data_IF_907915200861
#
_entry.id   IF_907915200861
#
_cell.length_a   1.000
_cell.length_b   1.000
_cell.length_c   1.000
_cell.angle_alpha   90.00
_cell.angle_beta   90.00
_cell.angle_gamma   90.00
#
_symmetry.space_group_name_H-M   'P 1'
#
loop_
_entity.id
_entity.type
_entity.pdbx_description
1 polymer ?
#
# COMPACT_ATOMS: atom_id res chain seq x y z
N UNK A 1 -10.40 -23.66 -4.82
CA UNK A 1 -9.20 -23.18 -5.82
C UNK A 1 -7.54 -22.90 -5.75
N UNK A 2 -7.51 -22.15 -4.58
CA UNK A 2 -6.24 -22.33 -4.15
C UNK A 2 -5.35 -23.59 -3.51
N UNK A 3 -6.43 -24.29 -3.12
CA UNK A 3 -5.29 -25.91 -2.47
C UNK A 3 -5.29 -26.41 -3.77
N UNK A 4 -5.88 -26.61 -4.64
CA UNK A 4 -5.92 -28.24 -5.99
C UNK A 4 -4.84 -27.17 -6.81
N UNK A 5 -4.54 -25.93 -7.44
CA UNK A 5 -3.77 -25.15 -8.12
C UNK A 5 -2.37 -25.38 -8.12
N UNK A 6 -2.08 -25.42 -7.10
CA UNK A 6 -0.73 -25.86 -6.33
C UNK A 6 -0.47 -27.36 -6.67
N UNK A 7 -1.22 -28.40 -6.75
CA UNK A 7 -0.88 -29.35 -6.84
C UNK A 7 -0.41 -29.95 -8.20
N UNK A 8 -1.45 -29.33 -8.65
CA UNK A 8 -1.36 -29.74 -10.51
C UNK A 8 -0.51 -28.70 -10.87
N UNK A 9 0.12 -27.92 -10.39
CA UNK A 9 0.84 -27.14 -11.14
C UNK A 9 2.70 -27.73 -10.98
N UNK A 10 2.72 -28.53 -10.00
CA UNK A 10 3.92 -29.71 -8.93
C UNK A 10 3.96 -30.62 -10.30
N UNK A 11 2.53 -31.23 -10.52
CA UNK A 11 2.70 -32.22 -11.59
C UNK A 11 3.03 -31.63 -13.24
N UNK A 12 2.31 -30.21 -13.14
CA UNK A 12 2.94 -30.21 -14.98
C UNK A 12 4.37 -29.66 -15.54
N UNK A 13 5.00 -29.32 -14.17
CA UNK A 13 6.57 -28.84 -14.64
C UNK A 13 6.55 -27.04 -15.28
N UNK A 14 5.57 -26.53 -15.97
CA UNK A 14 5.77 -25.77 -16.37
C UNK A 14 6.08 -24.33 -15.61
N UNK A 15 7.20 -23.32 -16.16
CA UNK A 15 7.76 -21.98 -15.83
C UNK A 15 6.44 -20.73 -16.18
N UNK A 16 5.59 -21.42 -17.40
CA UNK A 16 4.66 -20.77 -17.89
C UNK A 16 3.23 -20.32 -17.02
N UNK A 17 3.57 -19.87 -15.78
CA UNK A 17 2.33 -19.08 -14.56
C UNK A 17 1.86 -17.98 -14.70
N UNK A 18 0.98 -17.65 -14.57
CA UNK A 18 0.15 -16.07 -15.13
C UNK A 18 -1.14 -16.02 -13.74
N UNK A 19 -1.17 -14.85 -13.25
CA UNK A 19 -2.14 -14.76 -12.42
C UNK A 19 -2.22 -13.46 -12.65
N UNK A 20 -3.38 -12.51 -12.25
CA UNK A 20 -3.63 -11.32 -11.81
C UNK A 20 -2.84 -10.53 -10.90
N UNK A 21 -1.98 -11.43 -10.38
CA UNK A 21 -0.78 -10.61 -9.43
C UNK A 21 -0.33 -9.40 -10.14
N UNK A 22 0.61 -9.84 -10.92
CA UNK A 22 1.37 -8.79 -11.53
C UNK A 22 0.88 -7.58 -12.17
N UNK A 23 -0.66 -7.56 -12.06
CA UNK A 23 -1.67 -6.55 -12.73
C UNK A 23 -2.50 -5.86 -11.60
N UNK A 24 -2.07 -6.14 -10.68
CA UNK A 24 -3.00 -5.96 -9.53
C UNK A 24 -1.92 -5.71 -8.25
N UNK A 25 -1.98 -6.92 -7.40
CA UNK A 25 -1.31 -6.60 -5.85
C UNK A 25 0.02 -7.13 -6.16
N UNK A 26 0.86 -6.99 -6.97
CA UNK A 26 2.43 -7.58 -7.36
C UNK A 26 3.08 -5.89 -6.29
N UNK A 27 3.09 -4.42 -6.30
CA UNK A 27 3.50 -3.85 -5.59
C UNK A 27 3.41 -4.31 -4.20
N UNK A 28 2.63 -4.31 -3.46
CA UNK A 28 2.35 -4.78 -2.42
C UNK A 28 3.07 -6.19 -1.80
N UNK A 29 3.54 -7.63 -2.32
CA UNK A 29 3.92 -8.39 -2.46
C UNK A 29 5.31 -8.10 -2.32
N UNK A 30 5.83 -7.18 -3.15
CA UNK A 30 7.29 -6.94 -3.40
C UNK A 30 8.02 -6.00 -2.27
N UNK A 31 6.91 -4.82 -1.79
CA UNK A 31 7.25 -3.88 -1.06
C UNK A 31 7.52 -4.98 0.84
N UNK A 32 5.92 -5.67 0.61
CA UNK A 32 5.74 -6.77 1.97
C UNK A 32 7.55 -7.14 2.02
N UNK A 33 8.03 -7.74 0.92
CA UNK A 33 9.26 -9.03 0.87
C UNK A 33 10.42 -7.84 1.10
N UNK A 34 10.62 -6.85 0.73
CA UNK A 34 11.17 -5.55 0.81
C UNK A 34 11.85 -5.33 2.36
N UNK A 35 10.67 -5.04 2.94
CA UNK A 35 10.34 -4.36 3.87
C UNK A 35 10.52 -5.02 5.22
N UNK A 36 9.89 -6.22 5.40
CA UNK A 36 9.17 -7.23 5.87
C UNK A 36 9.92 -8.94 6.01
N UNK A 37 10.41 -8.98 4.82
CA UNK A 37 11.20 -10.17 4.64
C UNK A 37 10.42 -11.39 4.42
N UNK A 38 8.79 -10.91 4.18
CA UNK A 38 7.90 -12.20 3.56
C UNK A 38 7.13 -11.24 2.88
N UNK A 39 6.83 -11.90 1.56
CA UNK A 39 5.78 -11.42 0.31
C UNK A 39 4.21 -11.38 1.13
N UNK A 40 4.12 -11.91 1.94
CA UNK A 40 2.45 -11.92 2.36
C UNK A 40 2.42 -11.78 3.74
N UNK A 41 3.35 -10.97 4.17
CA UNK A 41 3.33 -9.99 5.15
C UNK A 41 2.77 -8.47 4.85
N UNK A 42 1.55 -8.54 4.82
CA UNK A 42 0.73 -7.08 4.33
C UNK A 42 0.32 -6.41 5.86
N UNK A 43 0.80 -5.50 6.12
CA UNK A 43 -0.12 -4.59 7.04
C UNK A 43 -1.64 -4.10 7.38
N UNK A 44 -2.73 -4.48 7.74
CA UNK A 44 -3.98 -4.50 7.77
C UNK A 44 -4.56 -3.14 8.70
N UNK A 45 -5.53 -2.32 8.05
CA UNK A 45 -6.00 -1.30 8.62
C UNK A 45 -6.65 -1.65 9.81
N UNK A 46 -6.71 -1.27 11.01
CA UNK A 46 -7.10 -1.37 12.48
C UNK A 46 -8.46 -0.25 11.99
N UNK A 47 -9.36 -0.42 11.54
CA UNK A 47 -10.23 0.99 11.14
C UNK A 47 -11.52 0.68 12.69
N UNK A 48 -11.46 -0.46 13.43
CA UNK A 48 -12.19 -0.27 14.76
C UNK A 48 -11.56 0.56 16.30
N UNK A 49 -10.38 1.15 15.79
CA UNK A 49 -9.89 1.53 16.82
C UNK A 49 -8.81 2.98 16.21
N UNK A 50 -8.99 3.17 14.92
CA UNK A 50 -8.14 4.34 14.44
C UNK A 50 -9.11 5.65 14.31
N UNK A 51 -8.45 6.74 14.66
CA UNK A 51 -8.91 7.94 14.75
C UNK A 51 -8.97 8.99 13.25
N UNK A 52 -7.18 8.47 12.81
CA UNK A 52 -7.61 9.00 11.24
C UNK A 52 -7.08 8.23 9.97
N UNK A 53 -8.10 8.05 9.13
CA UNK A 53 -7.12 7.38 7.92
C UNK A 53 -7.52 7.73 6.46
N UNK A 54 -5.90 8.26 6.15
CA UNK A 54 -5.74 8.68 5.27
C UNK A 54 -5.81 7.40 4.24
N UNK A 55 -6.41 7.20 3.15
CA UNK A 55 -7.28 6.52 1.97
C UNK A 55 -6.73 7.12 0.45
N UNK A 56 -5.94 6.04 -0.35
CA UNK A 56 -5.84 6.79 -1.91
C UNK A 56 -5.83 5.18 -2.29
N UNK A 57 -6.33 5.10 -3.73
CA UNK A 57 -6.75 4.58 -4.53
C UNK A 57 -7.80 3.51 -4.31
N UNK A 58 -8.32 3.73 -3.01
CA UNK A 58 -9.32 2.36 -2.44
C UNK A 58 -10.65 2.29 -2.38
N UNK A 59 -11.52 1.74 -2.95
CA UNK A 59 -12.74 1.29 -2.71
C UNK A 59 -13.09 0.37 -2.23
N UNK A 60 -13.03 0.44 -0.66
CA UNK A 60 -13.75 -0.48 0.30
C UNK A 60 -15.10 -0.86 -0.05
N UNK A 61 -15.74 -0.19 -0.26
CA UNK A 61 -17.25 0.21 -0.37
C UNK A 61 -17.51 -0.90 -1.48
N UNK A 62 -16.82 -1.08 -2.57
CA UNK A 62 -16.91 -1.34 -3.69
C UNK A 62 -16.82 -3.21 -3.80
N UNK A 63 -15.44 -3.02 -3.34
CA UNK A 63 -14.26 -4.55 -3.08
C UNK A 63 -14.28 -5.06 -1.44
N UNK A 64 -15.16 -4.55 -0.94
CA UNK A 64 -14.86 -5.57 0.82
C UNK A 64 -13.55 -5.08 1.11
N UNK A 65 -12.51 -4.24 0.73
CA UNK A 65 -11.42 -4.48 1.15
C UNK A 65 -10.14 -4.85 0.48
N UNK A 66 -10.73 -5.82 -0.53
CA UNK A 66 -10.08 -6.67 -1.25
C UNK A 66 -8.73 -7.75 0.01
N UNK A 67 -7.61 -7.04 -0.23
CA UNK A 67 -6.66 -7.72 0.77
C UNK A 67 -6.58 -6.93 2.50
N UNK A 68 -7.42 -6.73 2.66
CA UNK A 68 -8.21 -5.88 4.21
C UNK A 68 -9.39 -7.07 4.15
N UNK A 69 -10.25 -7.50 3.39
CA UNK A 69 -11.35 -8.01 3.65
C UNK A 69 -12.04 -7.75 4.46
N UNK A 70 -12.48 -6.71 4.96
CA UNK A 70 -13.25 -5.80 6.21
C UNK A 70 -14.98 -6.44 5.82
N UNK A 71 -15.59 -7.02 6.72
CA UNK A 71 -16.88 -7.43 6.96
C UNK A 71 -17.36 -6.27 7.07
N UNK A 72 -18.61 -5.59 6.62
CA UNK A 72 -19.50 -4.99 6.92
C UNK A 72 -18.80 -3.25 6.70
N UNK A 73 -18.37 -2.96 5.84
CA UNK A 73 -17.02 -1.94 5.82
C UNK A 73 -17.85 -0.66 6.10
N UNK A 74 -19.21 -0.52 5.59
CA UNK A 74 -20.19 1.13 5.63
C UNK A 74 -20.21 1.48 6.82
N UNK A 75 -20.82 0.29 7.58
CA UNK A 75 -21.05 0.40 8.96
C UNK A 75 -19.19 0.92 9.72
N UNK A 76 -18.64 0.27 9.40
CA UNK A 76 -17.41 0.59 10.34
C UNK A 76 -16.63 1.74 9.82
N UNK A 77 -16.93 2.57 8.35
CA UNK A 77 -16.45 3.91 8.25
C UNK A 77 -17.33 4.62 8.71
N UNK A 78 -18.48 4.06 8.54
CA UNK A 78 -19.48 5.25 9.98
C UNK A 78 -19.36 5.49 11.51
N UNK A 79 -18.72 4.03 11.80
CA UNK A 79 -18.60 4.19 13.57
C UNK A 79 -17.38 5.17 13.29
N UNK A 80 -16.43 5.02 12.56
CA UNK A 80 -15.16 5.62 12.89
C UNK A 80 -15.40 7.45 12.60
N UNK A 81 -16.21 7.73 11.71
CA UNK A 81 -16.76 9.06 11.78
C UNK A 81 -17.59 9.39 13.14
N UNK A 82 -18.51 8.28 13.64
CA UNK A 82 -19.29 8.67 14.91
C UNK A 82 -18.63 9.10 15.95
N UNK A 83 -17.59 8.10 16.34
CA UNK A 83 -16.36 8.52 17.57
C UNK A 83 -15.44 9.31 17.28
N UNK A 84 -15.94 10.26 16.41
CA UNK A 84 -15.12 11.74 16.03
C UNK A 84 -13.92 11.76 14.95
N UNK A 85 -13.65 10.24 14.38
CA UNK A 85 -12.24 10.00 13.58
C UNK A 85 -12.80 10.71 12.20
N UNK A 86 -11.68 10.71 11.83
CA UNK A 86 -11.40 11.23 10.15
C UNK A 86 -11.34 9.97 9.35
N UNK A 87 -12.09 10.53 7.84
CA UNK A 87 -11.72 9.61 7.23
C UNK A 87 -11.24 10.59 5.49
N UNK A 88 -9.99 10.29 5.14
CA UNK A 88 -9.62 11.04 4.30
C UNK A 88 -9.49 10.46 2.67
N UNK A 89 -10.05 10.06 1.83
CA UNK A 89 -9.95 9.93 0.81
C UNK A 89 -9.40 10.65 -0.51
N UNK A 90 -8.44 10.08 -1.27
CA UNK A 90 -7.51 10.61 -2.22
C UNK A 90 -7.78 9.52 -3.13
N UNK A 91 -8.37 10.16 -4.13
CA UNK A 91 -9.15 9.31 -5.18
C UNK A 91 -8.92 10.19 -6.90
N UNK A 92 -8.82 9.76 -7.66
CA UNK A 92 -9.25 10.19 -8.99
C UNK A 92 -10.70 10.67 -9.38
N UNK A 93 -11.39 9.70 -9.09
CA UNK A 93 -13.08 9.68 -8.93
C UNK A 93 -13.49 9.62 -7.44
N UNK A 94 -14.83 10.21 -7.20
CA UNK A 94 -15.55 10.38 -6.48
C UNK A 94 -16.39 8.86 -6.23
N UNK A 95 -15.61 8.03 -5.59
CA UNK A 95 -16.43 6.49 -5.40
C UNK A 95 -17.22 6.72 -4.25
N UNK A 96 -17.67 5.45 -4.08
CA UNK A 96 -19.03 5.02 -2.71
C UNK A 96 -18.25 4.97 -1.63
N UNK A 97 -17.09 5.01 -1.52
CA UNK A 97 -16.11 5.16 -0.27
C UNK A 97 -15.75 7.23 -0.15
N UNK A 98 -15.63 7.87 -1.49
CA UNK A 98 -15.26 8.99 -1.20
C UNK A 98 -16.44 9.84 -0.96
N UNK A 99 -17.99 9.34 -1.23
CA UNK A 99 -19.28 9.74 -0.57
C UNK A 99 -18.95 9.76 1.04
N UNK A 100 -18.48 8.74 1.03
CA UNK A 100 -18.65 8.72 2.75
C UNK A 100 -17.74 8.91 3.60
N UNK A 101 -16.91 9.36 3.11
CA UNK A 101 -15.51 10.14 3.27
C UNK A 101 -15.41 11.39 4.05
N UNK A 102 -15.10 11.74 5.11
CA UNK A 102 -15.06 13.28 6.20
C UNK A 102 -14.60 14.38 4.76
N UNK A 103 -13.65 13.85 4.11
CA UNK A 103 -13.06 14.63 3.08
C UNK A 103 -12.49 14.36 1.84
N UNK A 104 -12.84 14.16 0.62
CA UNK A 104 -12.44 14.15 -0.36
C UNK A 104 -11.47 14.81 -1.49
N UNK A 105 -10.07 14.33 -1.66
CA UNK A 105 -8.98 15.16 -2.64
C UNK A 105 -9.34 14.26 -3.94
N UNK A 106 -9.28 15.12 -5.12
CA UNK A 106 -9.01 14.92 -6.30
C UNK A 106 -7.90 14.89 -6.68
N UNK A 107 -7.13 13.63 -7.48
CA UNK A 107 -5.88 13.58 -7.20
C UNK A 107 -5.55 13.12 -8.80
N UNK A 108 -4.42 14.03 -9.41
CA UNK A 108 -3.96 13.48 -10.95
C UNK A 108 -3.79 12.21 -11.28
N UNK A 109 -4.69 10.92 -12.16
CA UNK A 109 -3.88 9.81 -12.20
C UNK A 109 -2.72 9.55 -12.22
N UNK A 110 -1.51 8.86 -11.43
CA UNK A 110 -0.18 8.48 -11.89
C UNK A 110 0.83 9.15 -11.13
N UNK A 111 -0.19 9.94 -10.30
CA UNK A 111 0.57 11.22 -9.36
C UNK A 111 0.72 10.93 -8.10
N UNK A 112 0.19 9.71 -6.99
CA UNK A 112 0.36 9.39 -5.86
C UNK A 112 1.81 9.43 -5.17
N UNK A 113 2.85 8.72 -6.59
CA UNK A 113 3.77 8.80 -5.30
C UNK A 113 4.36 10.01 -5.36
N UNK A 114 3.99 11.45 -6.06
CA UNK A 114 4.58 12.80 -5.66
C UNK A 114 3.68 13.25 -4.56
N UNK A 115 2.26 12.88 -4.49
CA UNK A 115 1.54 13.20 -2.85
C UNK A 115 2.61 12.97 -1.59
N UNK A 116 2.49 11.55 -1.71
CA UNK A 116 3.23 10.68 -0.71
C UNK A 116 4.63 10.68 -0.77
N UNK A 117 5.65 11.25 -1.63
CA UNK A 117 6.88 11.64 -0.94
C UNK A 117 7.32 12.96 -0.58
N UNK A 118 5.78 13.76 -1.44
CA UNK A 118 5.92 15.05 -0.16
C UNK A 118 5.35 15.12 1.29
N UNK A 119 4.30 14.14 1.18
CA UNK A 119 3.67 13.94 2.66
C UNK A 119 5.18 13.45 3.60
N UNK A 120 6.15 12.91 3.24
CA UNK A 120 7.23 12.13 3.59
C UNK A 120 8.00 12.81 4.29
N UNK A 121 8.45 14.06 3.31
CA UNK A 121 9.53 15.33 2.95
C UNK A 121 8.66 16.10 4.21
N UNK A 122 7.26 16.64 4.83
CA UNK A 122 6.65 17.17 5.42
C UNK A 122 6.75 17.14 6.72
N UNK A 123 6.50 15.53 7.10
CA UNK A 123 6.88 14.73 8.85
C UNK A 123 8.70 14.95 8.70
N UNK A 124 9.69 15.04 8.08
CA UNK A 124 10.78 15.10 8.46
C UNK A 124 11.17 16.50 8.73
N UNK A 125 10.88 17.33 7.36
CA UNK A 125 10.89 18.96 7.88
C UNK A 125 10.08 19.64 9.39
N UNK A 126 9.31 19.01 9.27
CA UNK A 126 8.63 19.67 10.49
C UNK A 126 8.99 18.47 11.99
N UNK A 127 9.44 17.79 12.09
CA UNK A 127 9.87 17.08 13.18
C UNK A 127 9.06 16.48 13.76
N UNK A 128 8.21 15.34 13.15
CA UNK A 128 7.08 14.98 13.04
C UNK A 128 7.52 13.30 13.02
N UNK A 129 8.50 13.06 13.07
CA UNK A 129 8.91 11.76 12.64
C UNK A 129 9.09 11.03 14.58
N UNK A 130 8.29 10.39 14.20
CA UNK A 130 8.38 9.49 15.78
C UNK A 130 7.88 7.75 15.81
N UNK A 131 8.64 7.39 15.45
CA UNK A 131 8.45 5.65 15.41
C UNK A 131 8.24 4.95 16.49
N UNK A 132 8.97 5.68 17.33
CA UNK A 132 8.46 5.07 18.68
C UNK A 132 9.35 3.60 19.04
N UNK A 133 8.50 2.75 19.20
CA UNK A 133 9.61 1.20 19.36
C UNK A 133 9.83 0.60 18.14
N UNK A 134 9.31 1.19 17.00
CA UNK A 134 9.65 0.76 16.06
C UNK A 134 11.18 0.97 15.42
N UNK A 135 11.99 2.14 15.91
CA UNK A 135 13.18 2.84 15.69
C UNK A 135 14.43 2.01 16.37
N UNK A 136 13.83 0.83 16.75
CA UNK A 136 15.07 -0.45 17.35
C UNK A 136 14.75 -1.41 16.27
N UNK A 137 14.00 -1.30 15.13
CA UNK A 137 14.13 -2.60 14.52
C UNK A 137 14.24 -1.83 12.67
N UNK A 138 14.14 -0.96 12.83
CA UNK A 138 13.64 0.37 11.12
C UNK A 138 15.44 0.55 10.85
N UNK A 139 15.42 0.27 9.72
CA UNK A 139 16.86 0.88 9.14
C UNK A 139 16.51 1.76 7.75
N UNK A 140 17.29 2.60 7.44
CA UNK A 140 17.43 3.82 6.36
C UNK A 140 16.14 4.75 6.00
N UNK A 141 15.70 4.84 7.51
CA UNK A 141 15.24 6.33 7.64
C UNK A 141 16.14 7.62 7.66
N UNK A 142 17.13 7.79 7.87
CA UNK A 142 17.84 8.93 7.42
C UNK A 142 18.15 9.21 5.99
N UNK A 143 18.57 8.52 5.70
CA UNK A 143 18.70 8.03 3.63
C UNK A 143 17.31 8.27 2.79
N UNK A 144 15.79 8.12 3.48
CA UNK A 144 14.54 8.40 3.28
C UNK A 144 14.81 10.01 3.75
N UNK A 145 15.10 10.69 4.91
CA UNK A 145 15.07 11.75 4.61
C UNK A 145 16.05 12.73 4.03
N UNK A 146 17.01 12.31 3.64
CA UNK A 146 17.99 13.03 2.62
C UNK A 146 17.57 13.23 1.18
N UNK A 147 16.72 11.71 0.91
CA UNK A 147 16.33 11.60 -0.45
C UNK A 147 15.13 12.41 -1.13
N UNK A 148 14.82 12.71 0.11
CA UNK A 148 13.03 13.88 -0.08
C UNK A 148 13.41 14.67 -0.24
N UNK A 149 14.72 15.44 0.42
CA UNK A 149 14.45 17.01 0.63
C UNK A 149 14.00 17.87 -0.41
N UNK A 150 14.67 17.57 -1.88
CA UNK A 150 13.52 18.91 -2.99
C UNK A 150 12.06 18.29 -3.47
N UNK A 151 11.45 17.64 -2.50
CA UNK A 151 10.63 16.66 -3.02
C UNK A 151 9.39 17.61 -2.02
N UNK A 152 8.89 18.82 -2.28
CA UNK A 152 8.36 19.54 -1.14
C UNK A 152 6.83 19.15 -1.37
N UNK A 153 6.31 20.34 -0.83
CA UNK A 153 4.60 20.00 -1.10
C UNK A 153 4.20 21.03 -2.51
N UNK A 154 4.92 22.28 -2.59
CA UNK A 154 5.21 23.22 -3.46
C UNK A 154 5.46 22.62 -4.91
N UNK A 155 6.47 21.17 -4.58
CA UNK A 155 6.81 21.06 -6.02
C UNK A 155 5.70 19.47 -6.00
N UNK A 156 5.07 18.96 -5.72
CA UNK A 156 3.78 17.66 -5.70
C UNK A 156 2.63 18.61 -5.94
N UNK A 157 2.20 19.99 -5.49
CA UNK A 157 0.66 20.45 -6.03
C UNK A 157 0.59 20.51 -7.16
N UNK A 158 1.65 21.26 -8.25
CA UNK A 158 1.31 21.41 -9.40
C UNK A 158 1.18 20.20 -10.55
N UNK A 159 1.94 18.62 -10.20
CA UNK A 159 1.54 17.28 -10.40
C UNK A 159 0.45 17.03 -10.32
N UNK A 160 -0.03 16.65 -8.74
CA UNK A 160 -0.82 16.34 -8.19
C UNK A 160 -2.17 16.94 -8.14
N UNK A 161 -2.26 18.12 -8.58
CA UNK A 161 -3.74 18.84 -8.58
C UNK A 161 -4.01 19.11 -6.90
N UNK A 162 -3.40 18.63 -6.04
CA UNK A 162 -3.93 19.11 -4.77
C UNK A 162 -2.95 19.93 -4.19
N UNK A 163 -3.92 21.28 -3.39
CA UNK A 163 -2.82 22.37 -2.77
C UNK A 163 -1.85 21.74 -1.70
N UNK A 164 -0.84 22.66 -1.68
CA UNK A 164 0.51 22.45 -0.82
C UNK A 164 -0.02 22.51 0.48
N UNK A 165 -0.68 23.20 0.74
CA UNK A 165 -1.47 23.69 1.63
C UNK A 165 -2.48 22.39 2.49
N UNK A 166 -3.15 21.31 1.37
CA UNK A 166 -3.50 20.74 2.34
C UNK A 166 -2.53 18.93 2.21
N UNK A 167 -1.91 18.95 1.39
CA UNK A 167 -0.67 18.09 1.86
C UNK A 167 -0.13 18.56 3.14
N UNK A 168 0.76 19.53 3.23
CA UNK A 168 0.76 19.73 4.43
C UNK A 168 -0.04 19.76 5.89
N UNK A 169 -0.97 19.82 5.68
CA UNK A 169 -1.99 19.74 6.59
C UNK A 169 -2.26 18.12 6.92
N UNK A 170 -2.73 17.08 5.83
CA UNK A 170 -2.77 16.04 6.20
C UNK A 170 -1.78 15.27 6.98
N UNK A 171 -0.34 15.68 6.44
CA UNK A 171 0.62 14.99 6.82
C UNK A 171 0.65 15.11 8.32
N UNK A 172 0.51 16.54 9.32
CA UNK A 172 0.18 17.06 10.36
C UNK A 172 -1.14 15.88 10.75
N UNK A 173 -1.87 16.74 10.06
CA UNK A 173 -3.12 15.77 11.11
C UNK A 173 -2.87 14.08 11.22
N UNK A 174 -2.38 13.23 9.95
CA UNK A 174 -2.13 11.97 10.41
C UNK A 174 -0.77 11.53 11.34
N UNK A 175 0.37 12.50 11.60
CA UNK A 175 1.05 12.39 12.49
C UNK A 175 0.61 12.55 13.95
N UNK A 176 0.12 13.58 13.95
CA UNK A 176 -0.58 14.20 15.04
C UNK A 176 -2.23 13.23 15.66
N UNK A 177 -2.50 12.62 15.32
CA UNK A 177 -3.21 11.30 15.87
C UNK A 177 -2.82 10.40 16.45
N UNK A 178 -3.42 9.81 17.22
CA UNK A 178 -3.58 8.87 18.41
C UNK A 178 -3.37 7.30 17.72
N UNK A 179 -4.30 7.31 16.85
CA UNK A 179 -4.24 6.55 15.79
C UNK A 179 -4.69 6.77 14.41
N UNK A 180 -3.25 6.35 13.47
CA UNK A 180 -3.44 6.91 12.36
C UNK A 180 -3.44 5.48 11.35
N UNK A 181 -3.90 5.57 10.05
CA UNK A 181 -3.69 4.51 9.27
C UNK A 181 -3.33 5.80 8.03
N UNK A 182 -2.04 5.31 7.40
CA UNK A 182 -2.23 5.70 5.85
C UNK A 182 -1.79 4.13 4.81
N UNK A 183 -3.14 3.84 4.01
CA UNK A 183 -3.12 2.73 3.40
C UNK A 183 -3.64 3.29 1.49
N UNK A 184 -3.19 2.77 0.67
CA UNK A 184 -2.88 2.52 -0.65
C UNK A 184 -3.82 0.75 -1.30
N UNK A 185 -4.45 1.11 -1.90
CA UNK A 185 -4.95 0.14 -3.01
C UNK A 185 -4.68 -0.32 -4.39
N UNK A 186 -5.52 -0.75 -5.16
CA UNK A 186 -4.88 -1.29 -6.74
C UNK A 186 -5.33 0.04 -7.34
N UNK A 187 -5.75 1.50 -7.07
CA UNK A 187 -5.57 2.83 -7.57
C UNK A 187 -4.03 3.20 -7.66
N UNK A 188 -3.17 3.28 -6.64
CA UNK A 188 -1.95 3.54 -6.34
C UNK A 188 -0.80 2.24 -6.64
N UNK A 189 -1.49 1.02 -6.95
CA UNK A 189 -0.46 -0.39 -7.50
C UNK A 189 -0.39 -0.15 -8.67
N UNK A 190 -1.25 -0.14 -9.03
CA UNK A 190 -1.43 -0.53 -10.92
C UNK A 190 -0.53 0.82 -11.74
N UNK A 191 -0.36 1.11 -11.57
CA UNK A 191 0.28 2.62 -12.49
C UNK A 191 2.28 2.29 -12.02
N UNK A 192 2.58 3.61 -12.99
CA UNK A 192 3.85 3.28 -13.09
C UNK A 192 5.00 3.09 -11.70
N UNK A 193 4.72 4.26 -10.73
CA UNK A 193 5.38 4.02 -9.70
C UNK A 193 4.68 3.45 -8.12
N UNK A 194 4.11 2.63 -8.80
CA UNK A 194 2.96 1.64 -7.79
C UNK A 194 3.52 0.99 -6.50
N UNK A 195 4.81 0.39 -6.63
CA UNK A 195 5.97 -0.07 -5.66
C UNK A 195 6.32 1.41 -5.07
N UNK A 196 7.17 2.03 -5.35
CA UNK A 196 7.03 3.48 -5.05
C UNK A 196 6.00 3.63 -3.85
N UNK A 197 4.90 4.18 -4.34
CA UNK A 197 3.85 4.35 -3.67
C UNK A 197 3.40 3.62 -2.28
N UNK A 198 3.70 1.91 -2.61
CA UNK A 198 3.54 1.22 -1.60
C UNK A 198 4.42 1.28 -0.28
N UNK A 199 5.44 1.36 -0.85
CA UNK A 199 6.69 1.45 0.00
C UNK A 199 6.69 3.20 0.39
N UNK A 200 6.17 4.10 0.16
CA UNK A 200 6.15 5.47 1.06
C UNK A 200 5.30 5.36 2.00
N UNK A 201 3.81 4.79 1.71
CA UNK A 201 2.65 4.39 2.60
C UNK A 201 3.36 3.39 3.51
N UNK A 202 4.12 2.29 3.65
CA UNK A 202 4.93 2.00 4.47
C UNK A 202 5.74 2.95 5.85
N UNK A 203 6.44 3.60 4.74
CA UNK A 203 7.39 5.05 5.14
C UNK A 203 6.63 5.67 6.34
N UNK A 204 5.69 5.78 5.94
CA UNK A 204 4.65 7.15 6.65
C UNK A 204 4.34 6.34 8.00
N UNK A 205 3.81 5.27 7.66
CA UNK A 205 3.10 4.30 8.56
C UNK A 205 4.23 3.97 9.94
N UNK A 206 5.52 3.68 9.65
CA UNK A 206 6.85 3.62 10.13
C UNK A 206 6.74 4.91 10.84
N UNK A 207 7.71 5.64 10.31
CA UNK A 207 7.79 7.19 10.91
C UNK A 207 6.55 8.16 11.64
N UNK A 208 5.58 7.79 11.27
CA UNK A 208 4.38 8.40 12.29
C UNK A 208 4.12 7.45 13.55
N UNK A 209 4.69 6.39 13.94
CA UNK A 209 4.55 5.05 14.79
C UNK A 209 3.18 4.40 14.33
N UNK A 210 2.74 4.33 13.21
CA UNK A 210 1.27 3.52 13.03
C UNK A 210 1.20 2.26 12.75
N UNK A 211 2.45 2.46 12.31
CA UNK A 211 2.68 0.32 12.08
C UNK A 211 3.04 -0.72 13.35
N UNK A 212 1.85 -1.11 13.20
CA UNK A 212 2.39 -2.58 14.26
C UNK A 212 1.43 -1.87 15.45
N UNK A 213 0.55 -1.11 15.53
CA UNK A 213 -0.33 -0.14 16.64
C UNK A 213 -1.52 -0.92 16.75
N UNK A 214 -2.30 -0.93 17.71
CA UNK A 214 -4.00 -0.64 17.81
C UNK A 214 -4.27 0.73 17.34
N UNK A 215 -5.26 0.25 15.93
CA UNK A 215 -5.54 1.93 15.49
C UNK A 215 -4.69 1.92 14.50
N UNK A 216 -3.67 1.70 13.91
CA UNK A 216 -2.62 1.77 12.75
C UNK A 216 -2.93 0.44 11.89
N UNK A 217 -1.94 0.12 11.26
CA UNK A 217 -1.74 -0.83 10.36
C UNK A 217 -0.76 -1.68 11.11
N UNK A 218 -1.78 -2.93 10.99
CA UNK A 218 -1.31 -4.12 11.72
C UNK A 218 -1.09 -5.30 11.24
N UNK A 219 -0.04 -5.99 11.90
CA UNK A 219 0.46 -7.92 11.13
C UNK A 219 -0.72 -8.40 12.07
N UNK A 220 -1.47 -9.27 11.04
CA UNK A 220 -2.71 -9.85 11.25
C UNK A 220 -1.99 -11.62 11.81
N UNK A 221 -2.81 -12.24 12.63
CA UNK A 221 -2.32 -13.40 12.28
C UNK A 221 -3.40 -14.43 12.14
N UNK A 222 -3.63 -15.15 11.03
CA UNK A 222 -4.45 -15.70 10.60
C UNK A 222 -4.49 -17.06 11.13
N UNK A 223 -5.64 -17.68 11.41
CA UNK A 223 -6.23 -19.23 11.48
C UNK A 223 -4.90 -19.39 11.25
N UNK A 224 -4.77 -19.86 9.09
CA UNK A 224 -4.08 -20.59 8.47
C UNK A 224 -2.73 -19.54 8.73
N UNK A 225 -1.79 -19.74 9.15
CA UNK A 225 -0.34 -18.56 9.16
C UNK A 225 0.43 -18.89 7.66
N UNK A 226 0.22 -18.49 6.76
CA UNK A 226 0.89 -18.57 5.50
C UNK A 226 1.86 -18.12 5.59
N UNK A 227 2.79 -16.90 6.58
CA UNK A 227 3.91 -16.72 6.51
C UNK A 227 4.80 -17.98 7.22
N UNK A 228 4.34 -18.11 8.29
CA UNK A 228 4.79 -19.88 8.85
C UNK A 228 5.23 -20.87 7.59
N UNK A 229 4.11 -20.92 6.89
CA UNK A 229 3.77 -22.53 6.23
C UNK A 229 4.41 -21.98 4.90
N UNK A 230 4.82 -21.05 3.57
CA UNK A 230 5.04 -20.81 3.05
C UNK A 230 6.52 -20.27 3.05
N UNK A 231 6.86 -20.26 1.62
CA UNK A 231 8.40 -19.28 1.43
C UNK A 231 8.11 -17.99 1.23
N UNK A 232 9.38 -16.90 1.63
CA UNK A 232 9.34 -15.49 1.93
C UNK A 232 8.42 -14.98 0.81
N UNK A 233 8.75 -16.04 -0.38
CA UNK A 233 9.08 -15.15 -2.19
C UNK A 233 10.33 -15.33 -2.67
N UNK A 234 9.96 -14.38 -3.69
CA UNK A 234 11.10 -14.38 -4.55
C UNK A 234 10.84 -13.51 -5.75
N UNK A 235 11.85 -13.27 -6.32
CA UNK A 235 12.10 -12.21 -7.68
C UNK A 235 13.78 -12.86 -8.64
N UNK A 236 13.12 -12.72 -9.67
CA UNK A 236 13.93 -12.51 -10.71
C UNK A 236 15.24 -13.83 -11.10
N UNK A 237 14.40 -15.41 -10.22
CA UNK A 237 15.32 -16.33 -10.49
C UNK A 237 14.94 -17.30 -11.52
N UNK A 238 14.15 -16.37 -12.71
CA UNK A 238 14.18 -17.34 -13.88
C UNK A 238 12.97 -15.73 -14.78
N UNK A 239 13.33 -15.48 -16.17
CA UNK A 239 12.65 -14.53 -16.75
C UNK A 239 11.38 -15.32 -18.56
N UNK A 240 10.93 -14.30 -18.37
CA UNK A 240 10.10 -14.67 -19.45
C UNK A 240 11.26 -14.67 -20.98
N UNK A 241 10.50 -16.24 -21.55
CA UNK A 241 11.37 -16.90 -22.94
C UNK A 241 11.40 -15.22 -23.71
N UNK A 242 10.90 -14.65 -24.35
CA UNK A 242 10.11 -13.45 -25.17
C UNK A 242 11.29 -12.44 -24.75
N UNK A 243 10.10 -11.82 -23.91
CA UNK A 243 10.34 -10.26 -23.32
C UNK A 243 12.03 -10.49 -22.55
N UNK A 244 12.05 -11.49 -21.51
CA UNK A 244 13.13 -11.13 -21.16
C UNK A 244 12.66 -10.45 -19.27
N UNK A 245 11.52 -10.39 -19.22
CA UNK A 245 10.99 -9.99 -17.85
C UNK A 245 10.69 -10.94 -16.83
N UNK A 246 11.32 -10.69 -15.49
CA UNK A 246 11.36 -11.37 -14.56
C UNK A 246 10.10 -12.18 -14.09
N UNK A 247 10.36 -13.30 -13.20
CA UNK A 247 9.35 -13.64 -12.52
C UNK A 247 9.64 -12.99 -11.22
N UNK A 248 7.86 -13.41 -10.54
CA UNK A 248 7.94 -12.90 -9.17
C UNK A 248 6.99 -14.36 -8.73
N UNK A 249 7.85 -14.66 -7.34
CA UNK A 249 7.15 -15.79 -6.82
C UNK A 249 6.91 -17.46 -7.80
N UNK A 250 7.39 -17.41 -8.79
CA UNK A 250 7.18 -18.64 -10.08
C UNK A 250 5.79 -18.03 -11.02
N UNK A 251 5.68 -16.50 -10.85
CA UNK A 251 4.47 -16.28 -11.58
C UNK A 251 5.47 -15.23 -12.77
N UNK A 252 5.06 -15.41 -14.08
CA UNK A 252 5.67 -14.58 -15.09
C UNK A 252 4.54 -13.31 -15.30
N UNK A 253 5.00 -12.00 -15.63
CA UNK A 253 4.06 -11.05 -15.90
C UNK A 253 2.87 -11.34 -16.81
N UNK A 254 1.92 -11.19 -16.14
CA UNK A 254 0.36 -11.38 -17.39
C UNK A 254 0.95 -10.64 -18.35
N UNK A 255 1.38 -9.35 -18.41
CA UNK A 255 1.48 -8.92 -20.00
C UNK A 255 2.49 -9.53 -20.82
N UNK A 256 3.58 -10.55 -20.23
CA UNK A 256 3.85 -11.53 -21.51
C UNK A 256 3.43 -13.10 -21.89
N UNK A 257 1.91 -12.92 -21.50
CA UNK A 257 1.40 -14.31 -21.37
C UNK A 257 1.25 -14.43 -23.23
N UNK A 258 0.59 -13.46 -23.94
CA UNK A 258 0.75 -13.83 -25.52
C UNK A 258 1.81 -14.17 -26.07
N UNK A 259 2.78 -13.39 -25.60
CA UNK A 259 3.80 -13.45 -26.18
C UNK A 259 4.45 -15.16 -25.89
N UNK A 260 4.29 -15.38 -24.86
CA UNK A 260 4.64 -17.03 -24.75
C UNK A 260 3.98 -18.09 -25.06
N UNK A 261 2.75 -17.80 -25.32
CA UNK A 261 1.78 -18.84 -26.51
C UNK A 261 2.07 -18.52 -28.00
N UNK A 262 2.07 -18.03 -28.31
CA UNK A 262 2.77 -17.48 -29.70
C UNK A 262 3.95 -18.01 -30.41
N UNK A 263 4.84 -17.96 -29.31
CA UNK A 263 6.08 -18.23 -29.27
C UNK A 263 6.49 -20.05 -29.47
#
# INVERSE_FOLDING_TARGET
MLTHQRNLFRHIRTRNRFSATSVDQLPHHLVSLWCFGHMLLHPIPDVDRTHYFLMLGANPMASNGSIWTVPDVRQRLKDLKSRGGKLVVVDQRRTETAELASEHLFIRPGTDAAFLLAMIHVLFRDDLVAPGPLAAFTDGLEEVATAVIGLTPDWAAPLTGIAADDIVRIAHELAEAEAGICYGRMGVSTQAYGALCQWAIQVINVATGHLDKPGGSLFTRPAMDQVVNTNPGGFGRFASRVRGLPEFNYELPAATMVDEIRT
#
